data_IF_915518211778
#
_entry.id   IF_915518211778
#
_cell.length_a   1.000
_cell.length_b   1.000
_cell.length_c   1.000
_cell.angle_alpha   90.00
_cell.angle_beta   90.00
_cell.angle_gamma   90.00
#
_symmetry.space_group_name_H-M   'P 1'
#
loop_
_entity.id
_entity.type
_entity.pdbx_description
1 polymer ?
#
# COMPACT_ATOMS: atom_id res chain seq x y z
N UNK A 1 -7.05 11.41 3.89
CA UNK A 1 -6.29 11.23 4.33
C UNK A 1 -7.27 10.31 5.72
N UNK A 2 -7.97 10.89 6.61
CA UNK A 2 -8.63 10.07 7.84
C UNK A 2 -9.80 9.19 6.97
N UNK A 3 -10.38 9.55 6.11
CA UNK A 3 -11.13 8.53 5.39
C UNK A 3 -10.73 7.48 4.70
N UNK A 4 -9.72 7.51 3.90
CA UNK A 4 -8.86 6.43 3.73
C UNK A 4 -8.51 5.24 4.84
N UNK A 5 -7.68 6.14 5.41
CA UNK A 5 -7.13 5.24 6.86
C UNK A 5 -8.05 4.40 7.65
N UNK A 6 -9.32 5.15 8.25
CA UNK A 6 -10.44 4.47 8.93
C UNK A 6 -11.20 3.45 7.66
N UNK A 7 -11.09 3.47 6.36
CA UNK A 7 -11.47 2.43 5.37
C UNK A 7 -10.67 1.48 5.13
N UNK A 8 -9.68 1.43 5.53
CA UNK A 8 -8.67 0.19 5.71
C UNK A 8 -8.44 -0.34 6.94
N UNK A 9 -8.89 0.16 7.79
CA UNK A 9 -8.64 -0.30 9.26
C UNK A 9 -10.22 -1.10 9.92
N UNK A 10 -11.06 -0.77 9.09
CA UNK A 10 -12.26 -1.31 8.94
C UNK A 10 -11.87 -2.97 9.09
N UNK A 11 -11.07 -3.37 8.89
CA UNK A 11 -10.32 -4.74 8.33
C UNK A 11 -10.08 -4.88 10.17
N UNK A 12 -10.25 -6.52 10.38
CA UNK A 12 -9.81 -6.20 11.83
C UNK A 12 -8.21 -7.11 11.34
N UNK A 13 -7.80 -7.19 10.26
CA UNK A 13 -6.23 -8.06 10.15
C UNK A 13 -4.74 -6.54 10.30
N UNK A 14 -6.00 -5.19 9.54
CA UNK A 14 -4.82 -4.16 9.75
C UNK A 14 -4.88 -3.25 10.60
N UNK A 15 -3.59 -2.98 11.03
CA UNK A 15 -2.99 -2.64 12.89
C UNK A 15 -2.43 -1.18 11.65
N UNK A 16 -2.61 0.18 12.36
CA UNK A 16 -1.73 1.05 12.06
C UNK A 16 -0.63 1.41 12.90
N UNK A 17 0.43 2.10 12.73
CA UNK A 17 1.59 2.23 13.51
C UNK A 17 2.53 3.55 12.98
N UNK A 18 2.85 4.74 14.00
CA UNK A 18 3.54 5.64 12.98
C UNK A 18 5.01 5.11 12.29
N UNK A 19 4.65 5.67 11.38
CA UNK A 19 5.79 4.64 10.01
C UNK A 19 7.64 5.72 10.36
N UNK A 20 8.68 5.25 10.48
CA UNK A 20 10.10 5.72 10.95
C UNK A 20 10.11 6.71 9.73
N UNK A 21 9.75 6.82 8.87
CA UNK A 21 10.01 7.98 7.73
C UNK A 21 8.87 9.05 7.93
N UNK A 22 8.24 8.83 8.60
CA UNK A 22 6.79 10.08 8.72
C UNK A 22 5.73 9.37 7.96
N UNK A 23 4.79 9.97 8.69
CA UNK A 23 3.04 9.39 8.41
C UNK A 23 2.83 8.42 9.22
N UNK A 24 1.91 7.74 8.45
CA UNK A 24 1.13 6.30 9.24
C UNK A 24 1.57 4.56 8.54
N UNK A 25 2.14 3.80 8.74
CA UNK A 25 2.10 2.54 8.33
C UNK A 25 0.79 1.88 8.27
N UNK A 26 0.87 0.55 7.49
CA UNK A 26 -0.07 -0.08 7.38
C UNK A 26 0.01 -1.60 7.73
N UNK A 27 -0.09 -2.52 8.73
CA UNK A 27 0.43 -3.98 9.06
C UNK A 27 -0.33 -4.60 9.49
N UNK A 28 -0.18 -6.25 8.32
CA UNK A 28 -0.83 -7.06 9.41
C UNK A 28 0.22 -8.00 9.77
N UNK A 29 -0.27 -8.43 11.13
CA UNK A 29 0.79 -8.80 12.29
C UNK A 29 2.40 -8.20 11.98
N UNK A 30 3.21 -8.52 11.48
CA UNK A 30 4.44 -8.00 11.80
C UNK A 30 4.82 -7.68 9.88
N UNK A 31 3.99 -7.73 9.15
CA UNK A 31 4.09 -7.43 7.63
C UNK A 31 3.30 -5.80 7.02
N UNK A 32 4.67 -5.24 6.83
CA UNK A 32 4.01 -4.08 6.09
C UNK A 32 3.38 -4.25 4.48
N UNK A 33 1.90 -3.61 4.60
CA UNK A 33 1.71 -3.41 3.16
C UNK A 33 2.04 -2.53 2.60
N UNK A 34 1.95 -1.47 3.26
CA UNK A 34 2.36 0.13 2.98
C UNK A 34 2.30 1.59 4.11
N UNK A 35 2.33 2.60 3.32
CA UNK A 35 2.40 3.79 4.12
C UNK A 35 1.84 4.73 3.99
N UNK A 36 1.24 6.01 4.42
CA UNK A 36 0.72 7.12 4.08
C UNK A 36 1.70 8.10 4.62
N UNK A 37 2.15 9.16 4.23
CA UNK A 37 3.09 10.23 4.17
C UNK A 37 1.79 11.76 4.64
N UNK A 38 2.17 12.29 5.73
CA UNK A 38 1.41 13.36 6.32
C UNK A 38 0.67 14.61 4.58
N UNK A 39 1.78 14.38 2.95
CA UNK A 39 1.30 15.02 2.21
C UNK A 39 0.56 14.44 1.85
N UNK A 40 -0.36 13.02 2.11
CA UNK A 40 -0.66 12.00 0.88
C UNK A 40 -0.28 11.32 0.36
N UNK A 41 1.05 11.20 -0.05
CA UNK A 41 1.88 10.26 -0.63
C UNK A 41 1.73 8.64 -0.06
N UNK A 42 0.78 7.86 -1.02
CA UNK A 42 0.80 6.62 -0.33
C UNK A 42 1.63 5.46 -1.23
N UNK A 43 2.34 5.15 -0.90
CA UNK A 43 2.92 3.65 -0.81
C UNK A 43 2.98 2.55 -0.34
N UNK A 44 2.70 1.89 -1.39
CA UNK A 44 2.63 0.40 -1.60
C UNK A 44 3.42 -0.67 -1.61
N UNK A 45 3.66 -1.42 -1.40
CA UNK A 45 4.14 -2.98 -2.04
C UNK A 45 3.56 -3.59 -3.04
N UNK A 46 3.39 -3.86 -4.07
CA UNK A 46 2.78 -4.58 -5.17
C UNK A 46 3.19 -5.66 -5.34
N UNK A 47 4.49 -6.04 -5.54
CA UNK A 47 5.57 -6.56 -6.18
C UNK A 47 5.95 -6.28 -7.82
N UNK A 48 6.85 -6.63 -8.06
CA UNK A 48 7.10 -6.06 -9.61
C UNK A 48 6.42 -6.12 -10.47
N UNK A 49 5.76 -7.44 -11.08
CA UNK A 49 4.56 -7.66 -11.87
C UNK A 49 3.75 -6.64 -11.98
N UNK A 50 3.01 -6.69 -10.60
CA UNK A 50 1.70 -6.10 -10.54
C UNK A 50 2.23 -4.50 -10.51
N UNK A 51 3.50 -3.79 -9.91
CA UNK A 51 3.95 -2.44 -10.12
C UNK A 51 4.39 -2.26 -11.43
N UNK A 52 4.34 -3.17 -12.36
CA UNK A 52 4.86 -2.79 -13.50
C UNK A 52 3.31 -2.31 -14.56
N UNK A 53 2.38 -3.35 -14.61
CA UNK A 53 1.26 -3.06 -15.05
C UNK A 53 0.43 -1.80 -14.49
N UNK A 54 0.53 -1.61 -12.95
CA UNK A 54 0.11 -0.26 -12.73
C UNK A 54 0.92 0.93 -13.33
N UNK A 55 1.94 1.21 -13.23
CA UNK A 55 2.34 1.99 -13.55
C UNK A 55 2.44 2.06 -15.20
N UNK A 56 2.36 0.90 -16.11
CA UNK A 56 2.49 0.93 -17.46
C UNK A 56 0.45 1.80 -17.76
N UNK A 57 0.05 1.65 -16.94
CA UNK A 57 -2.08 1.92 -16.82
C UNK A 57 -2.28 3.27 -16.46
N UNK A 58 -0.58 3.98 -16.00
CA UNK A 58 -1.07 5.51 -15.30
C UNK A 58 -1.79 5.36 -14.26
N UNK A 59 -2.12 4.01 -13.31
CA UNK A 59 -2.75 4.17 -12.36
C UNK A 59 -2.06 4.25 -10.87
N UNK A 60 -0.88 4.00 -11.08
CA UNK A 60 0.43 4.81 -9.75
C UNK A 60 1.57 4.86 -10.44
N UNK A 61 2.49 5.85 -9.74
CA UNK A 61 3.50 6.12 -10.25
C UNK A 61 4.91 5.05 -9.88
N UNK A 62 5.97 5.06 -10.17
CA UNK A 62 7.34 4.37 -9.59
C UNK A 62 7.32 4.79 -8.13
N UNK A 63 7.71 4.07 -7.09
CA UNK A 63 8.12 4.64 -5.58
C UNK A 63 9.30 5.25 -5.84
N UNK A 64 9.08 6.80 -5.51
CA UNK A 64 10.20 7.80 -5.44
C UNK A 64 11.51 7.63 -5.22
N UNK A 65 11.89 6.61 -3.89
CA UNK A 65 13.13 6.45 -3.79
C UNK A 65 13.75 5.13 -4.11
N UNK A 66 12.09 4.41 -4.14
CA UNK A 66 12.89 2.97 -5.13
C UNK A 66 12.11 2.21 -6.35
N UNK A 67 12.67 3.49 -7.46
CA UNK A 67 11.55 2.68 -8.44
C UNK A 67 11.72 1.95 -9.39
N UNK A 68 12.94 0.96 -9.16
CA UNK A 68 13.32 -0.55 -9.81
C UNK A 68 12.80 -1.40 -8.50
N UNK A 69 11.88 -1.04 -7.92
CA UNK A 69 11.25 -2.37 -6.60
C UNK A 69 9.75 -2.71 -6.71
N UNK A 70 9.23 -3.78 -6.19
CA UNK A 70 8.12 -3.56 -6.08
C UNK A 70 7.22 -2.65 -5.55
N UNK A 71 7.71 -1.67 -5.14
CA UNK A 71 6.82 -0.38 -4.50
C UNK A 71 6.40 0.57 -5.54
N UNK A 72 5.23 1.17 -5.23
CA UNK A 72 4.52 2.35 -6.10
C UNK A 72 4.07 3.04 -4.57
N UNK A 73 3.98 4.57 -5.71
CA UNK A 73 3.38 5.57 -5.12
C UNK A 73 2.18 6.04 -5.93
N UNK A 74 0.96 6.17 -4.85
CA UNK A 74 0.16 6.80 -5.50
C UNK A 74 -0.43 8.22 -4.38
N UNK A 75 -0.57 9.53 -5.50
CA UNK A 75 -1.22 10.58 -4.28
C UNK A 75 -2.49 10.43 -4.32
N UNK A 76 -3.13 10.61 -2.81
CA UNK A 76 -4.15 10.97 -2.24
C UNK A 76 -4.62 12.54 -1.94
N UNK A 77 -4.75 12.95 -3.07
CA UNK A 77 -4.94 14.77 -3.42
C UNK A 77 -6.48 14.77 -2.85
N UNK A 78 -7.21 13.76 -3.12
CA UNK A 78 -9.13 14.54 -3.00
C UNK A 78 -9.76 13.19 -2.30
N UNK A 79 -10.99 13.42 -2.06
CA UNK A 79 -11.84 12.12 -1.92
C UNK A 79 -12.41 11.22 -2.79
N UNK A 80 -12.86 11.61 -4.09
CA UNK A 80 -12.42 10.93 -5.41
C UNK A 80 -11.41 9.82 -5.90
N UNK A 81 -10.05 10.26 -4.96
CA UNK A 81 -9.15 9.08 -5.33
C UNK A 81 -8.90 7.52 -4.22
N UNK A 82 -10.33 8.25 -2.95
CA UNK A 82 -10.13 7.03 -2.22
C UNK A 82 -10.11 5.46 -2.61
N UNK A 83 -11.20 5.46 -3.89
CA UNK A 83 -11.75 4.24 -4.36
C UNK A 83 -10.34 3.76 -5.17
N UNK A 84 -9.40 4.55 -5.75
CA UNK A 84 -8.65 3.70 -6.32
C UNK A 84 -7.70 3.34 -5.65
N UNK A 85 -7.35 4.37 -4.44
CA UNK A 85 -5.86 4.34 -3.54
C UNK A 85 -6.59 2.46 -2.56
N UNK A 86 -7.94 2.61 -2.06
CA UNK A 86 -8.19 1.91 -1.32
C UNK A 86 -8.04 0.50 -2.74
N UNK A 87 -8.23 0.17 -3.92
CA UNK A 87 -7.66 -1.07 -4.45
C UNK A 87 -6.63 -0.81 -5.19
N UNK A 88 -5.69 -0.70 -4.89
CA UNK A 88 -4.33 -0.23 -4.57
C UNK A 88 -4.15 -1.49 -3.55
N UNK A 89 -4.40 -0.52 -2.25
CA UNK A 89 -4.29 -1.16 -0.90
C UNK A 89 -4.59 -2.87 -0.69
N UNK A 90 -5.85 -3.02 -1.52
CA UNK A 90 -6.35 -4.45 -1.95
C UNK A 90 -4.78 -5.71 -2.29
N UNK A 91 -4.81 -5.11 -3.51
CA UNK A 91 -4.19 -5.81 -4.56
C UNK A 91 -2.62 -5.87 -3.68
N UNK A 92 -1.78 -5.01 -3.11
CA UNK A 92 -0.46 -4.57 -1.68
C UNK A 92 -0.67 -6.22 -0.91
N UNK A 93 -1.99 -5.81 -0.06
CA UNK A 93 -2.45 -6.88 1.05
C UNK A 93 -2.12 -8.03 0.45
N UNK A 94 -3.22 -8.16 -0.87
CA UNK A 94 -3.10 -9.57 -1.02
C UNK A 94 -1.80 -9.98 -1.30
N UNK A 95 -1.02 -9.50 -2.03
CA UNK A 95 0.67 -9.84 -2.42
C UNK A 95 1.37 -10.46 -0.97
N UNK A 96 1.19 -9.09 -0.25
CA UNK A 96 1.92 -9.55 1.46
C UNK A 96 1.68 -10.80 1.64
N UNK A 97 -0.03 -10.95 2.13
CA UNK A 97 -0.19 -12.01 3.05
C UNK A 97 -0.59 -13.52 2.15
N UNK A 98 -0.72 -13.72 0.74
CA UNK A 98 -0.81 -14.65 0.09
C UNK A 98 0.85 -14.93 0.03
N UNK A 99 1.79 -14.10 -0.12
CA UNK A 99 3.08 -14.69 -0.38
C UNK A 99 3.46 -15.14 0.97
N UNK A 100 2.75 -15.27 2.57
CA UNK A 100 3.20 -15.98 3.40
C UNK A 100 2.34 -17.04 3.80
N UNK A 101 1.77 -17.47 3.10
CA UNK A 101 0.73 -18.58 2.89
C UNK A 101 1.55 -19.49 2.23
N UNK A 102 2.33 -19.44 1.01
CA UNK A 102 2.97 -20.50 0.18
C UNK A 102 4.28 -20.96 1.17
N UNK A 103 5.01 -19.93 2.18
CA UNK A 103 6.37 -19.86 2.67
C UNK A 103 6.05 -20.61 3.93
N UNK A 104 4.50 -21.07 4.70
CA UNK A 104 4.14 -21.52 6.16
C UNK A 104 4.14 -22.90 5.82
N UNK A 105 3.70 -23.35 4.54
CA UNK A 105 3.74 -24.46 4.33
C UNK A 105 4.81 -25.47 3.80
N UNK A 106 6.01 -24.92 4.23
CA UNK A 106 7.51 -25.65 4.45
C UNK A 106 7.67 -25.91 6.36
#
# INVERSE_FOLDING_TARGET
MEMFENAVCRKDAIQRRPHRFGGIGFFVGTTEIGHLHGNGLLDLFVGKSFRTDQVRRGRALPHHVFPESGWISFWLESPADIGQALALFETARMYRTTSQLISRVR
#
